data_IF_556549965706
#
_entry.id   IF_556549965706
#
_cell.length_a   1.000
_cell.length_b   1.000
_cell.length_c   1.000
_cell.angle_alpha   90.00
_cell.angle_beta   90.00
_cell.angle_gamma   90.00
#
_symmetry.space_group_name_H-M   'P 1'
#
loop_
_entity.id
_entity.type
_entity.pdbx_description
1 polymer ?
#
# COMPACT_ATOMS: atom_id res chain seq x y z
N UNK A 1 27.85 20.59 -42.11
CA UNK A 1 28.30 20.64 -41.03
C UNK A 1 27.19 20.66 -39.48
N UNK A 2 26.46 22.21 -40.24
CA UNK A 2 24.98 22.25 -39.28
C UNK A 2 23.86 21.69 -39.02
N UNK A 3 23.71 20.23 -39.89
CA UNK A 3 22.65 19.10 -39.55
C UNK A 3 23.34 18.31 -38.42
N UNK A 4 24.64 18.07 -38.45
CA UNK A 4 25.38 17.17 -37.81
C UNK A 4 25.24 17.62 -36.55
N UNK A 5 25.62 19.21 -36.16
CA UNK A 5 25.26 19.72 -35.15
C UNK A 5 23.70 19.42 -34.54
N UNK A 6 22.78 19.48 -35.23
CA UNK A 6 21.27 19.89 -34.97
C UNK A 6 20.76 18.19 -34.53
N UNK A 7 21.45 17.05 -35.38
CA UNK A 7 21.10 16.02 -35.29
C UNK A 7 22.12 15.55 -33.50
N UNK A 8 22.65 15.82 -32.90
CA UNK A 8 23.37 15.48 -31.93
C UNK A 8 22.73 16.39 -30.66
N UNK A 9 22.38 17.97 -30.98
CA UNK A 9 21.57 18.11 -30.12
C UNK A 9 19.92 17.52 -29.77
N UNK A 10 19.37 17.11 -30.63
CA UNK A 10 18.36 16.28 -30.68
C UNK A 10 18.52 15.09 -29.63
N UNK A 11 19.76 14.45 -30.49
CA UNK A 11 20.52 13.18 -29.64
C UNK A 11 20.75 13.64 -27.61
N UNK A 12 21.21 14.96 -27.84
CA UNK A 12 21.42 15.01 -26.60
C UNK A 12 20.38 15.55 -25.40
N UNK A 13 19.69 16.46 -25.83
CA UNK A 13 18.23 16.65 -25.60
C UNK A 13 17.64 15.27 -25.24
N UNK A 14 17.23 14.59 -26.16
CA UNK A 14 16.24 13.29 -25.98
C UNK A 14 16.98 12.12 -24.63
N UNK A 15 18.51 12.18 -24.90
CA UNK A 15 19.03 11.58 -23.68
C UNK A 15 19.11 12.41 -22.34
N UNK A 16 19.07 13.74 -22.54
CA UNK A 16 19.13 14.16 -20.96
C UNK A 16 17.30 14.45 -20.43
N UNK A 17 16.47 14.32 -21.42
CA UNK A 17 14.75 14.54 -20.77
C UNK A 17 14.25 13.74 -20.10
N UNK A 18 14.54 12.22 -20.48
CA UNK A 18 14.05 11.07 -19.90
C UNK A 18 15.09 10.63 -18.43
N UNK A 19 14.67 11.46 -17.13
CA UNK A 19 15.55 11.32 -16.37
C UNK A 19 13.44 11.07 -15.70
N UNK A 20 12.55 10.45 -16.24
CA UNK A 20 11.98 10.03 -15.12
C UNK A 20 12.23 9.50 -13.70
N UNK A 21 12.12 10.27 -12.59
CA UNK A 21 12.37 10.37 -11.09
C UNK A 21 11.43 9.24 -11.02
N UNK A 22 11.73 7.77 -10.62
CA UNK A 22 10.51 7.00 -9.82
C UNK A 22 10.04 7.09 -8.60
N UNK A 23 9.72 7.66 -8.12
CA UNK A 23 9.92 7.14 -7.15
C UNK A 23 9.38 6.05 -6.34
N UNK A 24 10.63 5.14 -5.65
CA UNK A 24 10.09 4.07 -5.30
C UNK A 24 9.43 4.43 -3.74
N UNK A 25 8.22 3.62 -3.16
CA UNK A 25 7.82 3.50 -1.73
C UNK A 25 6.71 4.84 -1.38
N UNK A 26 5.95 4.93 -3.02
CA UNK A 26 4.70 6.08 -2.38
C UNK A 26 3.64 4.81 -1.84
N UNK A 27 2.71 5.53 -0.76
CA UNK A 27 1.93 4.53 -0.17
C UNK A 27 0.85 5.80 0.28
N UNK A 28 -0.65 5.00 0.92
CA UNK A 28 -1.29 5.97 1.37
C UNK A 28 -1.77 5.65 2.76
N UNK A 29 -2.18 6.57 3.67
CA UNK A 29 -3.13 6.17 4.50
C UNK A 29 -4.76 5.77 4.03
N UNK A 30 -5.36 4.71 4.46
CA UNK A 30 -6.69 4.77 4.53
C UNK A 30 -7.21 4.68 5.52
N UNK A 31 -7.78 5.75 6.09
CA UNK A 31 -8.61 5.73 6.64
C UNK A 31 -9.97 5.38 6.99
N UNK A 32 -10.62 5.11 7.67
CA UNK A 32 -12.10 4.72 7.68
C UNK A 32 -12.64 5.16 8.09
N UNK A 33 -12.49 6.52 9.74
CA UNK A 33 -13.32 7.39 10.32
C UNK A 33 -14.07 8.59 8.99
N UNK A 34 -15.18 7.55 8.28
CA UNK A 34 -15.89 8.65 7.33
C UNK A 34 -17.87 8.43 7.33
N UNK A 35 -18.30 9.44 7.43
CA UNK A 35 -19.84 8.98 7.49
C UNK A 35 -20.29 8.30 6.05
N UNK A 36 -19.56 8.31 4.91
CA UNK A 36 -19.79 7.39 3.87
C UNK A 36 -18.57 6.72 3.01
N UNK A 37 -18.62 5.65 3.49
CA UNK A 37 -17.30 4.62 3.36
C UNK A 37 -17.85 4.50 1.72
N UNK A 38 -16.82 4.76 1.06
CA UNK A 38 -16.41 3.56 -0.21
C UNK A 38 -16.44 1.71 0.08
N UNK A 39 -17.03 1.01 -0.51
CA UNK A 39 -16.94 -0.14 -0.53
C UNK A 39 -15.28 -0.37 -0.85
N UNK A 40 -15.11 -1.52 0.29
CA UNK A 40 -13.42 -1.68 0.30
C UNK A 40 -12.61 -2.40 -1.17
N UNK A 41 -13.54 -3.12 -2.00
CA UNK A 41 -13.14 -3.57 -3.06
C UNK A 41 -12.94 -2.65 -3.97
N UNK A 42 -13.99 -1.45 -3.80
CA UNK A 42 -13.84 0.11 -4.68
C UNK A 42 -12.67 0.16 -4.26
N UNK A 43 -12.27 0.80 -3.10
CA UNK A 43 -11.19 1.55 -2.68
C UNK A 43 -9.98 0.68 -3.25
N UNK A 44 -9.71 -0.48 -3.25
CA UNK A 44 -8.19 -1.50 -3.65
C UNK A 44 -8.65 -1.25 -5.08
N UNK A 45 -9.25 -1.33 -5.88
CA UNK A 45 -9.79 -1.21 -7.62
C UNK A 45 -8.95 0.40 -7.83
N UNK A 46 -9.73 1.45 -6.88
CA UNK A 46 -8.93 2.79 -7.60
C UNK A 46 -7.79 2.81 -7.30
N UNK A 47 -7.27 2.57 -6.08
CA UNK A 47 -6.03 2.39 -5.19
C UNK A 47 -4.85 1.35 -6.44
N UNK A 48 -5.47 0.39 -6.90
CA UNK A 48 -4.57 -0.12 -8.22
C UNK A 48 -4.73 0.88 -9.60
N UNK A 49 -5.55 1.22 -9.69
CA UNK A 49 -6.05 2.36 -10.79
C UNK A 49 -5.31 3.23 -11.07
N UNK A 50 -4.92 4.12 -9.74
CA UNK A 50 -3.89 4.95 -9.66
C UNK A 50 -2.44 4.73 -9.25
N UNK A 51 -2.06 3.72 -9.51
CA UNK A 51 -0.69 2.76 -9.31
C UNK A 51 -0.38 2.89 -7.81
N UNK A 52 -0.96 2.77 -6.70
CA UNK A 52 -1.12 2.70 -6.00
C UNK A 52 -0.75 1.71 -5.01
N UNK A 53 0.76 0.96 -4.73
CA UNK A 53 1.15 -0.02 -3.87
C UNK A 53 1.10 -0.42 -2.66
N UNK A 54 0.96 0.76 -1.58
CA UNK A 54 1.25 0.14 -0.63
C UNK A 54 0.35 1.15 0.53
N UNK A 55 -0.18 0.84 1.65
CA UNK A 55 -1.42 1.50 2.55
C UNK A 55 -1.17 1.14 3.58
N UNK A 56 -1.04 2.18 4.72
CA UNK A 56 -0.76 1.99 6.41
C UNK A 56 -2.81 2.17 6.34
N UNK A 57 -3.27 0.86 7.15
CA UNK A 57 -4.17 0.64 7.82
C UNK A 57 -4.70 1.11 9.62
N UNK A 58 -5.05 1.71 10.11
CA UNK A 58 -4.86 2.26 11.60
C UNK A 58 -5.92 1.36 12.68
N UNK A 59 -6.49 0.25 11.86
CA UNK A 59 -7.18 -0.93 12.59
C UNK A 59 -7.04 -2.40 11.81
N UNK A 60 -7.68 -3.23 12.07
CA UNK A 60 -7.39 -4.54 11.37
C UNK A 60 -8.70 -4.83 10.79
N UNK A 61 -9.60 -4.32 10.52
CA UNK A 61 -10.84 -4.19 10.27
C UNK A 61 -10.59 -5.74 9.47
N UNK A 62 -12.02 -6.39 9.35
CA UNK A 62 -12.29 -7.90 8.48
C UNK A 62 -12.82 -7.38 6.97
N UNK A 63 -12.94 -6.56 6.92
CA UNK A 63 -13.47 -6.24 5.55
C UNK A 63 -12.61 -5.45 4.64
N UNK A 64 -11.84 -4.85 5.63
CA UNK A 64 -10.79 -4.11 4.65
C UNK A 64 -9.57 -5.03 3.78
N UNK A 65 -8.94 -5.86 5.34
CA UNK A 65 -8.33 -6.94 5.19
C UNK A 65 -8.90 -8.07 4.38
N UNK A 66 -9.64 -8.08 4.03
CA UNK A 66 -10.75 -9.46 2.71
C UNK A 66 -10.13 -8.94 1.45
N UNK A 67 -11.00 -7.59 0.90
CA UNK A 67 -10.37 -6.80 0.19
C UNK A 67 -9.20 -6.70 -0.46
N UNK A 68 -8.46 -6.27 0.69
CA UNK A 68 -6.51 -6.25 0.25
C UNK A 68 -6.05 -7.79 -0.01
N UNK A 69 -6.72 -8.52 0.39
CA UNK A 69 -6.01 -10.45 -0.06
C UNK A 69 -6.48 -10.19 -1.12
N UNK A 70 -5.13 -10.64 -1.73
CA UNK A 70 -4.73 -11.54 -2.97
C UNK A 70 -4.59 -9.80 -4.05
N UNK A 71 -4.73 -8.20 -3.73
CA UNK A 71 -4.08 -7.16 -4.25
C UNK A 71 -2.71 -7.09 -4.44
N UNK A 72 -1.66 -7.79 -4.32
CA UNK A 72 -0.27 -7.32 -4.07
C UNK A 72 0.10 -6.12 -3.19
N UNK A 73 -0.75 -5.65 -2.68
CA UNK A 73 -0.62 -4.24 -2.27
C UNK A 73 0.44 -4.51 -0.89
N UNK A 74 1.61 -3.93 -0.43
CA UNK A 74 2.03 -3.85 0.81
C UNK A 74 1.53 -3.08 1.56
N UNK A 75 0.78 -3.76 2.92
CA UNK A 75 -0.07 -3.43 4.04
C UNK A 75 0.85 -3.33 5.24
N UNK A 76 0.61 -2.04 6.08
CA UNK A 76 1.37 -2.05 7.21
C UNK A 76 -0.27 -1.91 8.17
N UNK A 77 -0.21 -2.70 8.81
CA UNK A 77 -1.54 -2.77 10.60
C UNK A 77 -1.03 -2.23 11.09
N UNK A 78 -2.17 -1.02 11.75
CA UNK A 78 -1.26 -0.57 12.84
C UNK A 78 -2.45 -1.40 14.17
N UNK A 79 -1.89 -1.25 15.54
CA UNK A 79 -2.57 -1.79 16.08
C UNK A 79 -3.52 0.00 16.97
N UNK A 80 -4.66 -0.23 17.43
CA UNK A 80 -5.44 0.63 17.88
C UNK A 80 -4.90 1.15 18.98
N UNK A 81 -5.17 2.59 19.39
CA UNK A 81 -4.70 3.52 20.46
C UNK A 81 -5.13 2.83 21.97
N UNK A 82 -6.43 2.74 21.65
CA UNK A 82 -7.35 1.76 22.69
C UNK A 82 -6.90 0.38 23.06
N UNK A 83 -6.12 -0.18 22.20
CA UNK A 83 -5.60 -1.06 22.44
C UNK A 83 -4.27 -1.32 23.19
N UNK A 84 -3.64 -0.53 23.22
CA UNK A 84 -1.90 -0.65 23.10
C UNK A 84 -1.85 -0.77 25.15
N UNK A 85 -3.08 -0.56 25.91
CA UNK A 85 -2.40 -0.69 27.38
C UNK A 85 -2.54 -2.56 27.59
N UNK A 86 -3.65 -2.90 26.82
CA UNK A 86 -3.56 -4.63 27.07
C UNK A 86 -2.58 -5.39 26.15
N UNK A 87 -2.21 -5.03 24.85
CA UNK A 87 -1.31 -5.39 24.63
C UNK A 87 0.22 -5.55 25.23
N UNK A 88 0.66 -5.14 26.56
CA UNK A 88 1.50 -5.16 27.09
C UNK A 88 1.80 -6.62 27.97
N UNK A 89 0.45 -7.17 27.87
CA UNK A 89 0.09 -8.88 28.44
C UNK A 89 0.35 -10.01 27.16
N UNK A 90 1.26 -10.11 26.56
CA UNK A 90 2.33 -10.70 25.85
C UNK A 90 0.77 -11.95 25.10
N UNK A 91 0.03 -12.69 26.25
CA UNK A 91 -1.04 -13.41 25.64
C UNK A 91 -2.00 -12.55 25.05
N UNK A 92 -2.50 -11.75 25.04
CA UNK A 92 -3.36 -10.57 24.79
C UNK A 92 -2.69 -10.09 22.86
N UNK A 93 -1.23 -10.13 23.19
CA UNK A 93 -0.61 -9.45 21.91
C UNK A 93 -0.31 -10.49 20.49
N UNK A 94 0.06 -11.94 21.57
CA UNK A 94 -0.60 -13.08 20.01
C UNK A 94 -1.85 -13.19 19.70
N UNK A 95 -2.20 -13.25 20.84
CA UNK A 95 -4.17 -13.39 20.07
C UNK A 95 -4.45 -12.68 19.25
N UNK A 96 -3.92 -11.30 19.19
CA UNK A 96 -4.22 -10.21 18.17
C UNK A 96 -3.59 -10.21 17.18
N UNK A 97 -2.46 -10.52 17.35
CA UNK A 97 -1.61 -11.23 16.11
C UNK A 97 -2.30 -12.08 15.40
N UNK A 98 -2.82 -13.25 15.72
CA UNK A 98 -3.42 -14.38 15.37
C UNK A 98 -4.44 -14.02 14.42
N UNK A 99 -5.12 -13.26 15.28
CA UNK A 99 -6.42 -13.10 14.74
C UNK A 99 -6.51 -11.87 14.14
N UNK A 100 -5.81 -11.21 13.66
CA UNK A 100 -5.52 -9.67 12.31
C UNK A 100 -4.52 -9.71 11.66
N UNK A 101 -3.20 -10.57 11.90
CA UNK A 101 -2.33 -10.58 11.25
C UNK A 101 -2.00 -11.87 10.72
N UNK A 102 -2.25 -13.35 11.07
CA UNK A 102 -1.42 -14.50 10.84
C UNK A 102 -2.36 -15.00 9.87
N UNK A 103 -3.98 -14.95 10.32
CA UNK A 103 -5.59 -15.35 9.79
C UNK A 103 -5.30 -14.95 8.41
N UNK A 104 -4.64 -13.73 7.89
CA UNK A 104 -4.20 -12.66 6.35
C UNK A 104 -3.17 -13.61 5.13
N UNK A 105 -2.06 -14.69 6.11
CA UNK A 105 -1.17 -15.33 5.66
C UNK A 105 -1.20 -16.47 5.64
N UNK A 106 -2.12 -16.57 4.58
CA UNK A 106 -1.82 -17.32 3.59
C UNK A 106 -1.59 -18.07 2.19
N UNK A 107 -1.10 -18.79 1.67
CA UNK A 107 -0.62 -18.77 0.42
C UNK A 107 -1.49 -19.18 -0.74
N UNK A 108 -1.15 -17.83 -1.83
CA UNK A 108 -1.90 -17.65 -3.19
C UNK A 108 -2.84 -16.92 -2.76
N UNK A 109 -3.07 -15.80 -2.09
CA UNK A 109 -4.04 -14.85 -1.69
C UNK A 109 -4.77 -14.56 -0.39
N UNK A 110 -3.20 -14.04 0.87
CA UNK A 110 -3.78 -13.43 1.46
C UNK A 110 -3.06 -12.17 1.64
N UNK A 111 -3.05 -11.02 2.67
CA UNK A 111 -2.83 -9.87 2.23
C UNK A 111 -1.18 -9.47 2.78
N UNK A 112 -0.30 -8.79 2.47
CA UNK A 112 1.07 -8.79 1.62
C UNK A 112 1.77 -7.73 2.75
N UNK A 113 1.49 -8.69 4.05
CA UNK A 113 1.79 -7.74 5.28
C UNK A 113 3.28 -7.37 5.34
N UNK A 114 3.63 -5.72 5.49
CA UNK A 114 4.88 -5.47 5.94
C UNK A 114 5.16 -4.45 6.76
#
# INVERSE_FOLDING_TARGET
MERICFFNWVLLVGLLGCFCVVVEGLGVNWGTMATHKLPPETVVQMLKDNGIQKVKLFDADDSTMKALAGSGMEVMVAIPNDQLAVMTNYKRAKEWVQRNVTRYSFNNGGVNIK
#
